data_IF_508574730153
#
_entry.id   IF_508574730153
#
_cell.length_a   1.000
_cell.length_b   1.000
_cell.length_c   1.000
_cell.angle_alpha   90.00
_cell.angle_beta   90.00
_cell.angle_gamma   90.00
#
_symmetry.space_group_name_H-M   'P 1'
#
loop_
_entity.id
_entity.type
_entity.pdbx_description
1 polymer ?
#
# COMPACT_ATOMS: atom_id res chain seq x y z
N UNK A 1 18.41 13.39 16.87
CA UNK A 1 17.55 13.19 16.33
C UNK A 1 16.28 12.64 16.29
N UNK A 2 14.96 12.81 15.89
CA UNK A 2 13.87 11.94 16.76
C UNK A 2 13.26 11.66 15.48
N UNK A 3 13.07 10.00 15.17
CA UNK A 3 12.61 9.84 14.33
C UNK A 3 11.42 9.33 14.80
N UNK A 4 10.20 9.54 14.26
CA UNK A 4 8.36 9.35 14.28
C UNK A 4 8.25 7.79 13.96
N UNK A 5 7.84 7.51 14.78
CA UNK A 5 7.20 6.21 15.05
C UNK A 5 5.67 6.20 14.28
N UNK A 6 5.03 4.97 13.67
CA UNK A 6 4.14 4.87 12.71
C UNK A 6 3.88 3.32 13.40
N UNK A 7 2.25 3.18 13.72
CA UNK A 7 2.17 1.72 13.89
C UNK A 7 0.84 1.37 12.27
N UNK A 8 1.60 0.25 12.19
CA UNK A 8 0.73 -0.17 11.37
C UNK A 8 -0.39 -0.63 11.14
N UNK A 9 -1.01 -0.58 10.20
CA UNK A 9 -3.09 -0.97 9.85
C UNK A 9 -3.04 -1.37 8.43
N UNK A 10 -4.59 -2.18 8.34
CA UNK A 10 -4.25 -2.78 7.09
C UNK A 10 -5.70 -2.38 6.78
N UNK A 11 -6.49 -1.80 5.53
CA UNK A 11 -7.71 -1.76 5.57
C UNK A 11 -8.34 -3.56 4.92
N UNK A 12 -9.44 -3.98 5.39
CA UNK A 12 -9.96 -5.14 4.87
C UNK A 12 -9.99 -5.54 3.42
N UNK A 13 -9.97 -3.92 2.34
CA UNK A 13 -10.09 -4.43 0.76
C UNK A 13 -8.73 -4.20 0.24
N UNK A 14 -7.76 -3.90 0.94
CA UNK A 14 -6.28 -3.77 0.63
C UNK A 14 -5.87 -5.48 0.58
N UNK A 15 -6.38 -6.21 1.58
CA UNK A 15 -6.21 -7.55 1.38
C UNK A 15 -7.49 -8.37 0.40
N UNK A 16 -8.64 -8.13 0.29
CA UNK A 16 -8.85 -8.29 -1.08
C UNK A 16 -8.20 -7.96 -2.65
N UNK A 17 -8.14 -6.97 -2.70
CA UNK A 17 -6.74 -6.88 -3.71
C UNK A 17 -5.91 -7.72 -3.45
N UNK A 18 -5.11 -7.80 -2.40
CA UNK A 18 -3.75 -8.48 -2.64
C UNK A 18 -3.99 -10.06 -3.05
N UNK A 19 -5.53 -10.27 -2.53
CA UNK A 19 -5.54 -11.89 -2.63
C UNK A 19 -5.87 -11.93 -4.18
N UNK A 20 -6.77 -11.29 -4.75
CA UNK A 20 -7.16 -11.27 -6.17
C UNK A 20 -5.79 -11.21 -7.32
N UNK A 21 -4.86 -10.74 -6.79
CA UNK A 21 -3.67 -10.39 -7.66
C UNK A 21 -3.06 -12.21 -7.67
N UNK A 22 -3.08 -12.67 -6.22
CA UNK A 22 -2.03 -13.66 -5.58
C UNK A 22 -3.08 -14.59 -6.71
N UNK A 23 -4.03 -14.90 -6.32
CA UNK A 23 -4.98 -15.79 -6.58
C UNK A 23 -5.01 -16.03 -8.90
N UNK A 24 -4.45 -14.81 -9.07
CA UNK A 24 -4.57 -14.97 -10.33
C UNK A 24 -3.26 -15.23 -10.92
N UNK A 25 -2.28 -15.12 -10.20
CA UNK A 25 -1.08 -15.30 -10.87
C UNK A 25 -1.17 -17.20 -10.21
N UNK A 26 -1.45 -17.82 -9.25
CA UNK A 26 -1.31 -19.10 -8.81
C UNK A 26 -2.18 -19.55 -9.77
N UNK A 27 -3.80 -19.46 -10.24
CA UNK A 27 -4.39 -20.07 -10.46
C UNK A 27 -4.27 -19.84 -12.46
N UNK A 28 -4.03 -18.47 -12.92
CA UNK A 28 -4.28 -18.92 -14.31
C UNK A 28 -2.92 -18.44 -14.75
N UNK A 29 -1.61 -18.34 -14.03
CA UNK A 29 -0.03 -17.79 -14.53
C UNK A 29 0.27 -19.65 -14.35
N UNK A 30 -0.67 -20.12 -13.34
CA UNK A 30 0.58 -21.32 -13.02
C UNK A 30 1.82 -21.33 -12.50
N UNK A 31 1.76 -20.47 -11.24
CA UNK A 31 2.83 -19.95 -10.99
C UNK A 31 3.05 -19.41 -9.56
N UNK A 32 3.22 -20.75 -8.83
CA UNK A 32 2.97 -20.39 -6.67
C UNK A 32 4.24 -19.30 -6.73
N UNK A 33 5.35 -19.52 -6.76
CA UNK A 33 6.54 -18.99 -7.03
C UNK A 33 6.64 -17.30 -6.99
N UNK A 34 5.84 -17.45 -8.01
CA UNK A 34 5.84 -15.95 -8.35
C UNK A 34 5.01 -15.21 -7.66
N UNK A 35 3.50 -15.79 -7.07
CA UNK A 35 3.05 -15.00 -5.85
C UNK A 35 3.59 -15.46 -4.71
N UNK A 36 4.65 -16.21 -4.29
CA UNK A 36 4.91 -15.79 -3.08
C UNK A 36 5.70 -14.71 -3.15
N UNK A 37 6.92 -14.85 -3.84
CA UNK A 37 8.34 -13.77 -4.33
C UNK A 37 7.37 -12.55 -4.65
N UNK A 38 6.18 -12.44 -4.76
CA UNK A 38 5.33 -10.87 -4.80
C UNK A 38 4.72 -10.95 -3.27
N UNK A 39 4.62 -12.04 -2.81
CA UNK A 39 3.47 -11.49 -1.26
C UNK A 39 4.94 -11.25 -0.29
N UNK A 40 6.12 -11.49 -0.31
CA UNK A 40 7.67 -11.33 -0.09
C UNK A 40 8.19 -9.78 -0.35
N UNK A 41 8.03 -9.64 -1.42
CA UNK A 41 7.75 -7.94 -1.92
C UNK A 41 7.43 -7.02 -1.23
N UNK A 42 6.27 -7.25 -1.53
CA UNK A 42 4.73 -6.76 -0.65
C UNK A 42 5.09 -6.15 0.49
N UNK A 43 5.28 -7.40 1.37
CA UNK A 43 5.60 -7.31 2.95
C UNK A 43 7.33 -6.54 2.93
N UNK A 44 7.84 -6.71 2.70
CA UNK A 44 9.57 -6.08 2.79
C UNK A 44 9.21 -4.62 2.18
N UNK A 45 8.40 -4.14 1.15
CA UNK A 45 8.21 -2.70 0.84
C UNK A 45 7.59 -1.61 1.72
N UNK A 46 6.46 -2.61 2.61
CA UNK A 46 5.76 -1.98 3.67
C UNK A 46 6.20 -1.36 4.69
N UNK A 47 7.20 -2.51 4.81
CA UNK A 47 7.98 -2.59 6.57
C UNK A 47 9.15 -1.85 6.17
N UNK A 48 10.01 -1.92 5.27
CA UNK A 48 11.10 -0.63 4.81
C UNK A 48 10.32 1.24 4.91
N UNK A 49 9.02 0.94 4.46
CA UNK A 49 8.63 2.42 4.47
C UNK A 49 7.60 2.82 5.75
N UNK A 50 7.93 2.00 6.37
CA UNK A 50 6.64 2.39 7.65
C UNK A 50 7.61 3.66 8.48
N UNK A 51 8.77 3.06 9.12
CA UNK A 51 9.76 4.41 9.73
C UNK A 51 9.78 5.78 8.98
N UNK A 52 9.79 5.88 7.51
CA UNK A 52 9.54 6.86 6.43
C UNK A 52 8.23 7.47 5.90
N UNK A 53 7.58 6.54 6.52
CA UNK A 53 5.81 7.09 5.69
C UNK A 53 5.16 8.07 5.67
N UNK A 54 5.90 9.55 6.05
CA UNK A 54 5.57 10.94 5.71
C UNK A 54 6.91 11.58 4.70
N UNK A 55 7.74 10.92 4.28
CA UNK A 55 8.88 11.16 3.88
C UNK A 55 9.19 11.40 2.07
N UNK A 56 8.07 11.04 2.14
CA UNK A 56 7.79 11.02 0.26
C UNK A 56 7.08 11.70 -0.39
N UNK A 57 6.64 12.26 -1.56
CA UNK A 57 5.64 12.77 -2.31
C UNK A 57 4.52 12.34 -2.19
N UNK A 58 3.26 13.25 -1.38
CA UNK A 58 1.98 12.22 -1.28
C UNK A 58 1.39 12.71 -3.07
N UNK A 59 0.40 11.02 -3.07
CA UNK A 59 -0.07 11.52 -4.90
C UNK A 59 -1.49 12.17 -4.47
N UNK A 60 -1.24 13.30 -5.67
CA UNK A 60 -2.41 14.30 -6.14
C UNK A 60 -3.85 13.68 -6.52
N UNK A 61 -4.96 13.16 -5.64
CA UNK A 61 -5.89 12.71 -6.38
C UNK A 61 -6.50 13.67 -6.83
N UNK A 62 -7.47 13.56 -7.92
CA UNK A 62 -8.69 14.29 -7.95
C UNK A 62 -9.71 14.88 -7.40
N UNK A 63 -9.84 13.77 -6.48
CA UNK A 63 -10.54 14.11 -5.26
C UNK A 63 -10.23 14.45 -4.23
N UNK A 64 -11.03 15.27 -3.24
CA UNK A 64 -10.37 15.67 -1.81
C UNK A 64 -10.71 14.33 -1.12
N UNK A 65 -9.17 14.61 -0.08
CA UNK A 65 -9.57 13.45 0.69
C UNK A 65 -8.99 14.40 1.75
N UNK A 66 -9.30 13.65 2.86
CA UNK A 66 -9.16 14.41 4.14
C UNK A 66 -7.54 13.41 4.34
N UNK A 67 -7.07 12.72 3.89
CA UNK A 67 -5.71 12.56 3.86
C UNK A 67 -5.40 11.91 2.97
N UNK A 68 -3.88 12.75 2.63
CA UNK A 68 -3.00 11.93 1.43
C UNK A 68 -2.76 10.71 1.32
N UNK A 69 -2.98 10.64 0.15
CA UNK A 69 -2.26 9.23 -0.36
C UNK A 69 -1.03 9.12 -0.77
N UNK A 70 -0.25 8.18 -0.34
CA UNK A 70 1.29 7.90 -0.49
C UNK A 70 1.34 6.25 -1.09
N UNK A 71 2.17 6.63 -2.48
CA UNK A 71 2.37 5.11 -3.31
C UNK A 71 3.99 4.91 -3.19
N UNK A 72 3.39 2.88 -2.94
CA UNK A 72 5.11 2.19 -3.02
C UNK A 72 4.55 1.77 -4.11
N UNK A 73 5.85 1.35 -5.05
CA UNK A 73 5.76 0.99 -6.25
C UNK A 73 6.36 -0.50 -5.84
N UNK A 74 5.50 -1.62 -6.33
CA UNK A 74 6.06 -3.53 -6.59
C UNK A 74 5.80 -3.77 -7.59
N UNK A 75 6.99 -3.99 -8.43
CA UNK A 75 6.92 -4.78 -9.54
C UNK A 75 5.88 -3.71 -10.74
N UNK A 76 5.09 -4.12 -10.68
CA UNK A 76 3.63 -3.47 -11.78
C UNK A 76 2.50 -3.22 -11.16
N UNK A 77 2.70 -2.75 -9.65
CA UNK A 77 1.63 -2.87 -8.82
C UNK A 77 1.77 -1.49 -8.40
N UNK A 78 1.12 -0.54 -7.52
CA UNK A 78 1.02 0.06 -6.41
C UNK A 78 0.17 -0.34 -5.43
N UNK A 79 1.19 0.10 -4.49
CA UNK A 79 0.70 0.00 -2.74
C UNK A 79 -0.29 1.60 -2.31
N UNK A 80 -1.67 1.87 -2.06
CA UNK A 80 -1.56 3.09 -1.73
C UNK A 80 -2.09 3.09 -0.23
N UNK A 81 -1.42 3.80 0.64
CA UNK A 81 -1.21 4.11 1.97
C UNK A 81 -1.81 5.35 2.30
N UNK A 82 -2.64 5.44 3.82
CA UNK A 82 -2.54 7.17 4.08
C UNK A 82 -1.72 7.17 5.42
N UNK A 83 -1.66 8.30 5.39
CA UNK A 83 -1.03 8.60 7.18
C UNK A 83 -2.25 9.13 8.23
N UNK A 84 -2.44 8.35 9.17
CA UNK A 84 -3.43 9.02 10.12
C UNK A 84 -2.57 9.75 11.20
N UNK A 85 -2.96 10.72 11.51
CA UNK A 85 -1.93 11.37 12.34
C UNK A 85 -2.87 12.79 13.11
N UNK A 86 -4.27 12.25 13.06
CA UNK A 86 -5.51 12.80 13.88
C UNK A 86 -4.95 13.12 15.69
N UNK A 87 -4.04 11.60 16.11
CA UNK A 87 -3.26 11.91 17.31
C UNK A 87 -1.96 12.20 17.47
N UNK A 88 -1.21 12.91 17.44
CA UNK A 88 0.39 13.40 17.10
C UNK A 88 1.00 12.27 18.10
N UNK A 89 0.34 11.66 19.24
CA UNK A 89 0.86 10.59 19.61
C UNK A 89 0.76 9.16 19.32
N UNK A 90 0.01 9.07 18.53
CA UNK A 90 -0.51 7.85 17.81
C UNK A 90 -0.91 7.88 16.47
N UNK A 91 0.76 8.19 15.81
CA UNK A 91 0.63 7.98 14.22
C UNK A 91 0.56 6.86 13.80
N UNK A 92 -1.02 6.54 12.44
CA UNK A 92 -1.00 5.45 11.94
C UNK A 92 -0.76 5.33 10.31
N UNK A 93 0.15 4.10 10.01
CA UNK A 93 0.22 4.19 8.53
C UNK A 93 -0.57 2.91 8.23
N UNK A 94 -1.46 3.45 7.11
CA UNK A 94 -2.68 2.89 7.05
C UNK A 94 -2.90 2.18 5.58
N UNK A 95 -2.60 1.24 5.23
CA UNK A 95 -2.40 0.42 3.78
C UNK A 95 -3.66 0.21 3.24
N UNK A 96 -4.23 0.94 2.45
CA UNK A 96 -5.73 0.85 1.95
C UNK A 96 -5.94 -0.07 0.78
N UNK A 97 -5.02 -0.16 -0.85
CA UNK A 97 -5.03 -0.82 -1.40
C UNK A 97 -3.94 -1.08 -2.12
N UNK A 98 -4.32 -2.30 -3.23
CA UNK A 98 -2.90 -2.67 -3.74
C UNK A 98 -3.36 -3.00 -5.29
N UNK A 99 -2.97 -2.25 -5.91
CA UNK A 99 -3.73 -2.38 -7.57
C UNK A 99 -2.74 -2.49 -8.32
N UNK A 100 -3.14 -2.93 -9.60
CA UNK A 100 -2.18 -2.86 -11.01
C UNK A 100 -1.79 -1.57 -11.49
N UNK A 101 -1.04 -1.22 -11.66
CA UNK A 101 -0.49 0.41 -12.50
C UNK A 101 -0.51 0.54 -13.45
N UNK A 102 -1.71 -0.13 -14.32
CA UNK A 102 -2.52 0.25 -15.33
C UNK A 102 -4.08 0.18 -14.76
N UNK A 103 -4.38 0.09 -13.79
CA UNK A 103 -5.89 0.24 -13.53
C UNK A 103 -6.14 1.81 -13.30
N UNK A 104 -7.62 2.25 -13.68
CA UNK A 104 -8.14 3.50 -13.49
C UNK A 104 -7.98 3.54 -12.25
N UNK A 105 -7.20 3.90 -11.37
CA UNK A 105 -6.99 4.63 -10.26
C UNK A 105 -7.96 5.70 -9.62
N UNK A 106 -8.17 6.28 -10.70
CA UNK A 106 -9.17 7.80 -10.34
C UNK A 106 -9.93 7.23 -9.50
N UNK A 107 -10.92 6.25 -9.98
CA UNK A 107 -12.02 6.09 -9.33
C UNK A 107 -12.32 4.85 -7.87
N UNK A 108 -10.48 4.44 -7.83
CA UNK A 108 -10.76 3.69 -6.78
C UNK A 108 -9.54 4.16 -5.24
N UNK A 109 -8.81 5.49 -5.90
CA UNK A 109 -8.39 6.13 -4.55
C UNK A 109 -8.14 7.57 -4.66
#
# INVERSE_FOLDING_TARGET
MFSKKYRLSYLPLFYEDLDEKVTYIVEKLKNPKAANDLLDKVESAIMERLPLAESFEPYHSVRERRYSYYRIYVDNYIIYYVVIDDDPNDLIMEVRRFLYNGQNRGNMV
#
